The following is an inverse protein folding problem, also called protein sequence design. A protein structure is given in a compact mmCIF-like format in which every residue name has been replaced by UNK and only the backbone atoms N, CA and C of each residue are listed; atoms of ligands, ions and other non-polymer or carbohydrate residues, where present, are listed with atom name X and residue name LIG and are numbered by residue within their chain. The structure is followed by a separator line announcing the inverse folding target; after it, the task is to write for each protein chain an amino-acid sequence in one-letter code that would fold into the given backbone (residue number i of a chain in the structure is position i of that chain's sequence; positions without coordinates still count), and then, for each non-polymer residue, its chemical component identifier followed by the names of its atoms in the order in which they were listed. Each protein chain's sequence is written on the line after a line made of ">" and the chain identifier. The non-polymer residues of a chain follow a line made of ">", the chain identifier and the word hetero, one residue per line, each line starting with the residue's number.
data_IF_463548356933
#
_entry.id   IF_463548356933
#
_cell.length_a   1.000
_cell.length_b   1.000
_cell.length_c   1.000
_cell.angle_alpha   90.00
_cell.angle_beta   90.00
_cell.angle_gamma   90.00
#
_symmetry.space_group_name_H-M   'P 1'
#
loop_
_entity.id
_entity.type
_entity.pdbx_description
1 polymer ?
#
# COMPACT_ATOMS: atom_id res chain seq x y z
N UNK A 1 -5.12 -15.88 -8.01
CA UNK A 1 -4.64 -15.62 -9.12
C UNK A 1 -5.39 -14.41 -10.09
N UNK A 2 -4.87 -13.15 -10.54
CA UNK A 2 -5.43 -12.50 -10.77
C UNK A 2 -4.43 -12.14 -12.12
N UNK A 3 -5.05 -12.01 -14.02
CA UNK A 3 -4.13 -11.76 -14.93
C UNK A 3 -4.01 -10.11 -14.71
N UNK A 4 -2.67 -9.87 -14.62
CA UNK A 4 -1.76 -8.54 -14.38
C UNK A 4 -2.72 -7.45 -15.88
N UNK A 5 -2.96 -8.01 -17.29
CA UNK A 5 -3.33 -7.52 -18.17
C UNK A 5 -4.19 -6.93 -18.21
N UNK A 6 -5.24 -7.79 -17.59
CA UNK A 6 -6.83 -7.76 -17.87
C UNK A 6 -7.50 -7.24 -16.21
N UNK A 7 -6.92 -7.86 -15.31
CA UNK A 7 -7.59 -7.89 -13.97
C UNK A 7 -8.25 -8.95 -13.50
N UNK A 8 -8.63 -9.78 -14.67
CA UNK A 8 -9.64 -10.92 -14.44
C UNK A 8 -8.71 -11.78 -13.18
N UNK A 9 -10.23 -12.11 -12.65
CA UNK A 9 -9.51 -13.56 -11.81
C UNK A 9 -9.77 -14.83 -12.61
N UNK A 10 -8.26 -15.68 -12.31
CA UNK A 10 -8.07 -17.11 -13.35
C UNK A 10 -7.91 -17.91 -12.30
N UNK A 11 -8.29 -17.73 -10.77
CA UNK A 11 -8.86 -18.57 -9.99
C UNK A 11 -8.47 -18.07 -8.65
N UNK A 12 -9.41 -18.48 -7.70
CA UNK A 12 -9.82 -18.20 -6.17
C UNK A 12 -10.17 -19.23 -5.46
N UNK A 13 -9.16 -19.17 -4.04
CA UNK A 13 -9.46 -19.96 -3.17
C UNK A 13 -9.61 -19.76 -1.83
N UNK A 14 -10.94 -19.76 -1.47
CA UNK A 14 -11.30 -19.03 -0.09
C UNK A 14 -11.06 -20.20 1.12
N UNK A 15 -10.84 -21.14 1.24
CA UNK A 15 -10.20 -21.98 1.79
C UNK A 15 -9.57 -23.32 1.56
N UNK A 16 -9.20 -24.41 2.63
CA UNK A 16 -8.76 -25.37 2.68
C UNK A 16 -9.71 -27.07 3.19
N UNK A 17 -9.76 -28.03 2.82
CA UNK A 17 -11.05 -29.13 3.35
C UNK A 17 -11.91 -28.50 3.76
N UNK A 18 -12.60 -27.72 3.06
CA UNK A 18 -13.88 -27.32 3.59
C UNK A 18 -14.82 -28.09 2.76
N UNK A 19 -16.26 -28.87 3.43
CA UNK A 19 -17.17 -29.16 2.95
C UNK A 19 -18.65 -28.10 3.65
N UNK A 20 -19.92 -28.17 2.53
CA UNK A 20 -20.76 -27.26 2.80
C UNK A 20 -20.79 -26.32 2.06
N UNK A 21 -22.48 -26.02 2.48
CA UNK A 21 -22.71 -24.74 1.37
C UNK A 21 -22.12 -23.34 1.98
N UNK A 22 -22.39 -21.95 1.89
CA UNK A 22 -22.20 -20.34 1.77
C UNK A 22 -20.96 -20.60 3.07
N UNK A 23 -19.78 -21.27 2.72
CA UNK A 23 -18.99 -21.47 3.55
C UNK A 23 -17.69 -19.58 3.52
N UNK A 24 -17.16 -19.50 4.45
CA UNK A 24 -16.62 -18.27 4.47
C UNK A 24 -14.82 -17.95 3.69
N UNK A 25 -15.77 -16.94 2.92
CA UNK A 25 -14.58 -17.29 1.61
C UNK A 25 -13.89 -16.21 2.22
N UNK A 26 -11.92 -16.64 2.43
CA UNK A 26 -10.83 -15.66 3.15
C UNK A 26 -10.08 -14.93 2.06
N UNK A 27 -10.59 -15.17 1.00
CA UNK A 27 -10.35 -14.25 -0.35
C UNK A 27 -10.80 -13.38 -0.34
N UNK A 28 -11.92 -13.13 -0.14
CA UNK A 28 -12.91 -11.92 -0.26
C UNK A 28 -12.85 -11.30 1.23
N UNK A 29 -12.69 -11.82 1.90
CA UNK A 29 -12.45 -10.74 3.32
C UNK A 29 -11.51 -10.55 4.28
N UNK A 30 -11.69 -8.65 3.92
CA UNK A 30 -10.96 -8.29 4.96
C UNK A 30 -10.16 -8.68 6.33
N UNK A 31 -8.64 -8.55 6.12
CA UNK A 31 -7.76 -9.08 7.34
C UNK A 31 -6.81 -7.57 7.07
N UNK A 32 -6.08 -7.63 8.31
CA UNK A 32 -4.63 -7.02 8.26
C UNK A 32 -3.76 -7.07 8.01
N UNK A 33 -3.58 -6.37 6.75
CA UNK A 33 -2.32 -6.57 5.50
C UNK A 33 -1.21 -6.78 6.00
N UNK A 34 -0.44 -6.14 7.26
CA UNK A 34 0.29 -6.07 7.98
C UNK A 34 1.76 -5.61 6.94
N UNK A 35 2.81 -5.85 6.74
CA UNK A 35 4.29 -5.48 5.96
C UNK A 35 3.69 -5.49 4.39
N UNK A 36 2.88 -6.45 4.16
CA UNK A 36 2.46 -6.49 2.38
C UNK A 36 1.75 -5.00 2.11
N UNK A 37 1.22 -4.33 3.19
CA UNK A 37 1.06 -2.76 2.58
C UNK A 37 2.13 -1.86 2.29
N UNK A 38 3.03 -2.26 3.44
CA UNK A 38 4.65 -0.87 2.58
C UNK A 38 4.83 -0.62 1.50
N UNK A 39 4.75 -1.62 0.40
CA UNK A 39 5.29 -1.37 -0.58
C UNK A 39 4.12 -0.07 -1.28
N UNK A 40 3.05 -0.29 -1.30
CA UNK A 40 2.00 1.05 -1.76
C UNK A 40 1.79 2.20 -1.29
N UNK A 41 1.39 1.80 -0.08
CA UNK A 41 1.03 2.73 1.43
C UNK A 41 2.56 3.50 1.23
N UNK A 42 3.56 2.79 1.62
CA UNK A 42 4.81 3.75 1.91
C UNK A 42 5.56 4.16 0.98
N UNK A 43 6.45 2.85 -0.06
CA UNK A 43 7.56 3.07 -0.47
C UNK A 43 6.98 3.99 -2.44
N UNK A 44 5.73 3.32 -3.11
CA UNK A 44 5.08 3.71 -3.70
C UNK A 44 4.53 5.28 -3.47
N UNK A 45 4.16 5.46 -2.31
CA UNK A 45 3.42 6.84 -2.33
C UNK A 45 4.85 7.85 -2.01
N UNK A 46 5.64 7.48 -1.39
CA UNK A 46 6.86 7.92 -1.67
C UNK A 46 7.42 8.48 -2.48
N UNK A 47 7.71 8.23 -3.54
CA UNK A 47 7.88 7.70 -4.61
C UNK A 47 7.56 8.60 -6.02
N UNK A 48 6.17 8.60 -6.10
CA UNK A 48 4.85 9.06 -6.29
C UNK A 48 4.87 10.83 -6.29
N UNK A 49 4.98 10.80 -4.85
CA UNK A 49 4.72 12.26 -4.18
C UNK A 49 5.78 13.05 -4.50
N UNK A 50 7.08 12.75 -4.64
CA UNK A 50 8.40 12.91 -5.42
C UNK A 50 8.40 13.09 -6.87
N UNK A 51 7.69 12.57 -6.82
CA UNK A 51 7.59 12.58 -8.85
C UNK A 51 6.62 13.68 -8.84
N UNK A 52 5.31 13.86 -8.53
CA UNK A 52 4.08 14.95 -8.43
C UNK A 52 4.87 16.36 -8.10
N UNK A 53 5.35 16.60 -6.90
CA UNK A 53 6.07 17.61 -6.48
C UNK A 53 7.30 18.16 -7.43
N UNK A 54 7.91 16.78 -8.26
CA UNK A 54 8.84 17.84 -9.35
C UNK A 54 8.56 18.14 -10.29
N UNK A 55 7.17 17.66 -10.74
CA UNK A 55 6.48 17.78 -12.17
C UNK A 55 5.90 19.05 -11.54
N UNK A 56 4.90 19.30 -11.15
CA UNK A 56 4.36 20.93 -10.66
C UNK A 56 5.98 21.93 -9.92
N UNK A 57 6.88 21.89 -10.67
CA UNK A 57 8.08 22.85 -9.94
C UNK A 57 8.06 23.07 -8.34
N UNK A 58 7.82 22.33 -7.64
CA UNK A 58 7.90 22.39 -6.43
C UNK A 58 9.21 21.86 -5.63
N UNK A 59 9.52 22.78 -4.80
CA UNK A 59 11.09 22.22 -3.59
C UNK A 59 11.00 21.98 -2.80
N UNK A 60 9.70 20.70 -2.45
CA UNK A 60 9.78 20.39 -1.06
C UNK A 60 10.74 19.47 -1.01
N UNK A 61 11.38 19.51 0.37
CA UNK A 61 12.56 18.84 0.64
C UNK A 61 12.38 17.95 1.47
N UNK A 62 12.42 16.21 0.89
CA UNK A 62 12.11 15.10 2.46
C UNK A 62 13.27 15.13 2.90
N UNK A 63 13.18 15.19 4.45
CA UNK A 63 14.05 14.86 5.21
C UNK A 63 14.11 13.46 6.16
N UNK A 64 15.06 13.00 6.33
CA UNK A 64 14.88 11.44 6.94
C UNK A 64 14.54 11.28 8.83
N UNK A 65 14.37 12.75 9.20
CA UNK A 65 13.67 13.10 10.59
C UNK A 65 12.98 13.52 10.32
N UNK A 66 11.81 12.90 10.03
CA UNK A 66 10.34 13.55 9.74
C UNK A 66 9.85 13.85 10.97
N UNK A 67 10.34 13.24 12.34
CA UNK A 67 9.18 14.36 13.68
C UNK A 67 10.58 15.35 14.61
N UNK A 68 11.96 15.32 14.09
CA UNK A 68 12.97 16.00 14.64
C UNK A 68 13.30 16.67 13.53
N UNK A 69 13.30 18.37 13.19
CA UNK A 69 13.99 19.08 12.68
C UNK A 69 15.57 19.28 12.56
N UNK A 70 15.91 19.37 13.86
CA UNK A 70 17.46 19.82 14.00
C UNK A 70 18.21 18.96 13.49
N UNK A 71 19.41 19.17 12.73
CA UNK A 71 20.20 18.48 12.02
C UNK A 71 19.96 17.40 11.01
N UNK A 72 18.33 17.37 10.57
CA UNK A 72 17.96 16.44 9.83
C UNK A 72 18.77 16.29 8.10
N UNK A 73 18.91 15.25 8.21
CA UNK A 73 19.65 14.83 6.54
C UNK A 73 18.55 15.32 5.71
N UNK A 74 18.82 15.49 4.62
CA UNK A 74 18.03 16.19 3.38
C UNK A 74 17.73 15.30 2.32
N UNK A 75 16.77 14.46 2.33
CA UNK A 75 16.56 13.53 0.78
C UNK A 75 16.83 14.18 -0.28
N UNK A 76 16.83 15.08 -0.37
CA UNK A 76 16.71 16.20 -1.87
C UNK A 76 15.01 16.06 -2.09
N UNK A 77 14.42 16.55 -3.05
CA UNK A 77 13.26 16.47 -3.89
C UNK A 77 12.96 15.48 -4.63
N UNK A 78 13.56 14.73 -4.86
CA UNK A 78 13.84 13.28 -6.17
C UNK A 78 13.92 12.10 -5.13
N UNK A 79 12.73 11.23 -4.65
CA UNK A 79 12.89 9.65 -4.31
C UNK A 79 13.45 8.87 -5.12
N UNK A 80 13.67 7.89 -4.81
CA UNK A 80 14.35 6.87 -5.56
C UNK A 80 14.43 5.64 -4.51
N UNK A 81 14.89 4.54 -5.35
CA UNK A 81 14.94 3.50 -4.58
C UNK A 81 16.31 3.67 -3.95
N UNK A 82 17.21 3.98 -4.43
CA UNK A 82 18.66 4.92 -3.82
C UNK A 82 18.99 5.62 -2.76
N UNK A 83 17.51 6.45 -2.26
CA UNK A 83 17.61 7.15 -1.68
C UNK A 83 17.62 6.44 0.07
N UNK A 84 18.14 7.47 0.68
CA UNK A 84 19.08 6.70 2.14
C UNK A 84 17.69 7.04 3.93
N UNK A 85 17.42 6.49 4.32
CA UNK A 85 16.92 6.28 5.26
C UNK A 85 17.75 5.65 6.56
N UNK A 86 17.60 6.26 7.59
CA UNK A 86 18.08 5.71 8.87
C UNK A 86 17.42 5.04 9.87
N UNK A 87 17.69 3.63 10.12
CA UNK A 87 17.00 2.96 10.84
C UNK A 87 17.80 3.36 12.50
N UNK A 88 17.13 3.96 13.20
CA UNK A 88 17.61 4.30 14.60
C UNK A 88 16.31 4.54 15.69
N UNK A 89 16.74 4.14 16.81
CA UNK A 89 15.62 4.95 17.78
C UNK A 89 15.21 6.16 17.44
N UNK A 90 13.86 6.27 16.83
CA UNK A 90 12.66 7.28 16.72
C UNK A 90 11.28 7.58 17.84
N UNK A 91 11.62 8.85 18.65
CA UNK A 91 10.15 9.10 19.02
C UNK A 91 9.10 9.86 18.75
N UNK A 92 8.19 9.23 18.70
CA UNK A 92 6.23 9.32 18.61
C UNK A 92 5.45 9.56 19.71
N UNK A 93 5.20 10.78 19.81
CA UNK A 93 4.44 11.42 20.86
C UNK A 93 4.84 10.84 22.53
N UNK A 94 6.25 10.63 22.54
CA UNK A 94 6.53 10.60 23.95
C UNK A 94 7.38 9.23 24.07
N UNK A 95 7.37 8.75 22.74
CA UNK A 95 7.50 7.20 23.06
C UNK A 95 8.84 6.72 21.66
N UNK A 96 9.35 5.66 22.06
CA UNK A 96 10.33 5.32 21.20
C UNK A 96 9.62 3.86 20.39
N UNK A 97 8.94 4.78 19.06
CA UNK A 97 7.97 3.51 18.27
C UNK A 97 8.44 4.01 16.89
N UNK A 98 8.24 3.43 15.87
CA UNK A 98 8.03 1.67 16.30
C UNK A 98 9.39 0.98 16.51
N UNK A 99 9.00 -0.23 16.97
CA UNK A 99 9.84 -1.73 16.95
C UNK A 99 10.36 -1.93 15.69
N UNK A 100 11.08 -2.60 15.41
CA UNK A 100 11.39 -3.82 13.94
C UNK A 100 11.10 -4.79 14.74
N UNK A 101 11.13 -5.45 13.95
CA UNK A 101 11.06 -7.45 13.75
C UNK A 101 11.87 -8.04 14.25
N UNK A 102 13.06 -7.28 14.21
CA UNK A 102 14.39 -7.60 15.13
C UNK A 102 15.11 -7.16 15.97
N UNK A 103 16.44 -7.22 16.75
CA UNK A 103 16.24 -6.60 18.00
C UNK A 103 17.65 -5.49 17.27
N UNK A 104 17.37 -4.17 18.29
CA UNK A 104 18.23 -3.47 17.58
C UNK A 104 18.24 -2.27 16.49
N UNK A 105 19.24 -1.81 16.22
CA UNK A 105 18.45 -0.67 15.38
C UNK A 105 20.51 -1.24 14.00
N UNK A 106 19.96 -1.37 12.85
CA UNK A 106 21.04 -1.50 11.53
C UNK A 106 21.77 0.23 11.25
N UNK A 107 21.29 1.07 11.63
CA UNK A 107 21.36 2.61 10.86
C UNK A 107 20.99 2.72 9.43
N UNK A 108 22.29 3.04 7.90
CA UNK A 108 21.58 3.29 6.89
C UNK A 108 21.13 2.49 6.24
N UNK A 109 19.81 2.95 5.28
CA UNK A 109 19.46 1.50 4.45
C UNK A 109 19.26 2.39 3.21
N UNK A 110 18.80 2.04 2.38
CA UNK A 110 18.46 2.35 1.07
C UNK A 110 17.32 2.09 1.18
N UNK A 111 15.97 2.87 -0.04
CA UNK A 111 14.50 2.71 0.20
C UNK A 111 14.53 1.03 -0.12
N UNK A 112 15.31 0.90 -1.09
CA UNK A 112 15.29 -0.60 -1.63
C UNK A 112 15.77 -1.61 -0.70
N UNK A 113 16.66 -1.33 0.73
CA UNK A 113 16.93 -2.33 1.30
C UNK A 113 15.82 -2.22 2.33
N UNK A 114 15.90 -1.04 2.84
CA UNK A 114 14.63 -1.03 3.96
C UNK A 114 13.65 -1.69 3.61
N UNK A 115 12.97 -1.82 2.54
CA UNK A 115 11.77 -2.64 2.03
C UNK A 115 12.00 -3.54 1.81
N UNK A 116 13.47 -4.03 1.48
CA UNK A 116 14.08 -6.14 1.43
C UNK A 116 13.08 -6.35 2.50
N UNK A 117 14.28 -5.74 3.50
CA UNK A 117 14.13 -6.16 5.24
C UNK A 117 13.20 -5.77 6.00
N UNK A 118 11.96 -5.19 5.39
CA UNK A 118 10.53 -4.34 5.67
C UNK A 118 10.98 -3.91 7.37
N UNK A 119 11.82 -3.07 7.55
CA UNK A 119 11.94 -2.58 8.29
C UNK A 119 11.01 -1.06 8.63
N UNK A 120 10.41 -1.38 9.56
CA UNK A 120 9.34 -0.94 10.60
C UNK A 120 9.57 0.68 10.51
N UNK A 121 10.75 1.26 11.49
CA UNK A 121 11.51 2.52 11.27
C UNK A 121 11.20 3.05 10.33
N UNK A 122 11.75 2.51 9.58
CA UNK A 122 12.59 3.66 8.22
C UNK A 122 10.75 3.71 7.47
N UNK A 123 9.76 2.61 7.56
CA UNK A 123 8.62 2.56 6.77
C UNK A 123 7.94 3.85 7.45
N UNK A 124 8.19 4.30 8.73
CA UNK A 124 6.82 5.20 9.60
C UNK A 124 7.61 6.74 9.07
N UNK A 125 9.19 6.82 9.25
CA UNK A 125 9.97 7.79 8.89
C UNK A 125 9.22 8.45 7.23
N UNK A 126 9.33 7.20 6.38
CA UNK A 126 9.12 7.44 5.32
C UNK A 126 7.43 7.92 5.33
N UNK A 127 6.78 7.44 5.52
CA UNK A 127 5.49 7.65 5.54
C UNK A 127 4.75 9.15 6.48
N UNK A 128 6.20 9.47 7.72
CA UNK A 128 5.76 10.72 8.05
C UNK A 128 5.94 12.02 7.51
N UNK A 129 6.96 11.66 5.87
CA UNK A 129 7.34 12.53 5.22
C UNK A 129 6.19 12.83 4.00
N UNK A 130 5.23 11.91 3.81
CA UNK A 130 4.56 11.75 2.60
C UNK A 130 3.55 12.10 3.16
N UNK A 131 2.74 11.88 4.46
CA UNK A 131 1.64 12.41 4.74
C UNK A 131 0.16 11.51 4.67
N UNK A 132 -0.23 10.97 5.89
CA UNK A 132 -1.41 9.96 6.09
C UNK A 132 -2.13 9.96 4.90
N UNK A 133 -2.72 11.39 4.22
CA UNK A 133 -3.82 11.61 3.70
C UNK A 133 -3.57 11.18 1.84
N UNK A 134 -1.91 11.58 1.35
CA UNK A 134 -1.43 11.41 0.12
C UNK A 134 -1.10 10.22 0.65
N UNK A 135 -0.93 9.39 1.31
CA UNK A 135 -0.69 7.59 1.56
C UNK A 135 -2.15 7.33 1.12
N UNK A 136 -3.28 7.67 1.53
CA UNK A 136 -4.27 6.74 1.31
C UNK A 136 -5.01 7.22 0.36
N UNK A 137 -4.80 8.06 -0.62
CA UNK A 137 -4.90 7.95 -2.07
C UNK A 137 -4.51 7.42 -2.87
N UNK A 138 -2.93 7.35 -2.77
CA UNK A 138 -2.53 5.70 -3.28
C UNK A 138 -2.87 4.71 -3.00
N UNK A 139 -3.34 4.39 -1.54
CA UNK A 139 -3.94 3.25 -1.10
C UNK A 139 -4.99 3.01 -1.78
N UNK A 140 -5.75 4.04 -2.21
CA UNK A 140 -7.73 3.49 -2.76
C UNK A 140 -7.11 3.62 -4.37
N UNK A 141 -6.07 4.36 -4.71
CA UNK A 141 -5.88 4.26 -6.15
C UNK A 141 -5.51 2.86 -6.61
N UNK A 142 -4.69 2.22 -5.62
CA UNK A 142 -4.37 0.77 -5.71
C UNK A 142 -5.69 -0.41 -5.85
N UNK A 143 -6.33 0.52 -5.54
CA UNK A 143 -8.21 -0.16 -5.72
C UNK A 143 -8.11 -1.18 -4.09
N UNK A 144 -7.52 -0.51 -2.63
CA UNK A 144 -8.33 -1.29 -2.07
C UNK A 144 -8.91 0.05 -1.36
N UNK A 145 -10.29 -1.26 -1.05
CA UNK A 145 -11.63 0.21 -1.25
C UNK A 145 -12.01 0.24 0.73
N UNK A 146 -11.60 -0.60 1.75
CA UNK A 146 -11.52 -1.03 2.52
C UNK A 146 -10.75 0.18 3.79
N UNK A 147 -10.62 1.27 2.84
CA UNK A 147 -9.36 2.06 4.15
C UNK A 147 -10.53 2.84 4.59
N UNK A 148 -10.46 3.23 6.31
CA UNK A 148 -10.95 4.08 6.42
C UNK A 148 -10.96 5.39 6.74
N UNK A 149 -10.81 6.57 6.22
CA UNK A 149 -10.74 7.93 6.34
C UNK A 149 -11.58 8.70 7.70
N UNK A 150 -12.38 8.16 8.04
CA UNK A 150 -13.21 8.64 8.88
C UNK A 150 -13.88 7.86 9.79
N UNK A 151 -14.17 8.72 11.45
CA UNK A 151 -14.58 7.59 12.36
C UNK A 151 -13.83 8.02 13.51
N UNK A 152 -13.45 7.20 14.69
CA UNK A 152 -13.05 7.66 15.88
C UNK A 152 -11.77 6.55 15.72
N UNK A 153 -11.83 5.36 14.70
CA UNK A 153 -10.88 4.32 14.30
C UNK A 153 -10.75 4.49 13.08
N UNK A 154 -10.22 5.61 12.35
CA UNK A 154 -9.88 5.97 10.54
C UNK A 154 -8.31 5.14 10.70
N UNK A 155 -8.33 5.10 9.66
CA UNK A 155 -6.59 4.66 9.00
C UNK A 155 -5.50 5.69 8.67
N UNK A 156 -5.98 6.97 8.95
CA UNK A 156 -5.07 8.10 8.51
C UNK A 156 -4.25 8.35 9.65
N UNK A 157 -3.34 7.17 9.74
CA UNK A 157 -2.38 7.46 10.96
C UNK A 157 -1.29 6.39 10.71
N UNK A 158 -0.16 6.37 11.17
CA UNK A 158 1.35 5.88 10.79
C UNK A 158 1.11 4.29 11.55
N UNK A 159 0.63 3.85 12.05
CA UNK A 159 0.37 2.71 12.47
C UNK A 159 -0.16 1.78 10.96
N UNK A 160 -1.67 1.94 11.18
CA UNK A 160 -2.64 1.56 9.60
C UNK A 160 -1.68 1.80 8.16
N UNK A 161 -1.20 2.45 8.16
CA UNK A 161 -0.77 3.03 6.70
C UNK A 161 0.51 2.31 7.01
N UNK A 162 1.65 2.56 7.97
CA UNK A 162 3.03 2.09 7.59
C UNK A 162 3.26 0.70 7.96
N UNK A 163 2.36 0.27 8.70
CA UNK A 163 2.85 -0.72 9.41
C UNK A 163 1.60 -2.06 8.79
N UNK A 164 0.77 -1.68 7.85
CA UNK A 164 -0.87 -2.44 7.71
C UNK A 164 -2.22 -2.56 9.07
N UNK A 165 -1.78 -1.80 10.02
CA UNK A 165 -2.89 -2.22 11.29
C UNK A 165 -3.89 -1.45 10.37
N UNK A 166 -4.50 -1.62 9.69
CA UNK A 166 -5.60 -0.98 9.25
C UNK A 166 -6.86 -1.74 10.26
N UNK A 167 -8.05 -0.80 10.66
CA UNK A 167 -9.35 -0.94 10.79
C UNK A 167 -9.98 -2.25 11.00
N UNK A 168 -10.43 -2.29 9.07
CA UNK A 168 -10.99 -3.50 8.85
C UNK A 168 -9.72 -4.10 8.03
N UNK A 169 -8.75 -3.82 7.35
CA UNK A 169 -7.83 -4.23 6.90
C UNK A 169 -7.90 -4.58 5.42
N UNK A 170 -7.79 -5.29 4.31
CA UNK A 170 -7.95 -5.63 2.97
C UNK A 170 -7.99 -7.25 2.57
N UNK A 171 -8.64 -7.38 1.90
CA UNK A 171 -9.11 -8.60 1.50
C UNK A 171 -7.61 -9.60 0.82
N UNK A 172 -7.54 -10.07 0.10
CA UNK A 172 -6.22 -11.17 -0.37
C UNK A 172 -6.61 -10.70 -1.80
N UNK A 173 -8.00 -10.84 -2.39
CA UNK A 173 -8.04 -10.23 -3.77
C UNK A 173 -7.87 -8.70 -4.00
N UNK A 174 -8.25 -7.84 -2.47
CA UNK A 174 -7.92 -6.80 -3.16
C UNK A 174 -6.05 -6.32 -3.07
N UNK A 175 -5.80 -7.07 -2.03
CA UNK A 175 -4.19 -6.99 -2.37
C UNK A 175 -3.48 -7.75 -3.80
N UNK A 176 -3.80 -8.95 -4.13
CA UNK A 176 -3.65 -9.27 -5.30
C UNK A 176 -3.59 -8.23 -6.65
N UNK A 177 -5.16 -7.55 -6.32
CA UNK A 177 -5.56 -6.92 -7.56
C UNK A 177 -4.22 -5.57 -7.58
N UNK A 178 -4.01 -4.98 -6.47
CA UNK A 178 -3.20 -3.86 -6.24
C UNK A 178 -1.80 -3.87 -6.46
N UNK A 179 -1.33 -5.39 -6.12
CA UNK A 179 -0.25 -5.47 -7.04
C UNK A 179 0.28 -5.85 -8.21
N UNK A 180 -0.96 -5.77 -9.04
CA UNK A 180 -0.83 -6.00 -10.50
C UNK A 180 -0.49 -4.61 -10.80
N UNK A 181 -0.32 -3.38 -10.00
CA UNK A 181 -0.39 -2.09 -10.47
C UNK A 181 1.34 -2.02 -10.88
N UNK A 182 2.18 -2.78 -9.95
CA UNK A 182 3.61 -2.85 -10.20
C UNK A 182 4.10 -3.40 -11.50
N UNK A 183 3.34 -4.33 -11.99
CA UNK A 183 4.16 -5.11 -13.32
C UNK A 183 2.96 -4.67 -14.63
N UNK A 184 1.92 -3.58 -14.22
CA UNK A 184 1.15 -3.02 -15.10
C UNK A 184 1.40 -1.58 -15.62
N UNK A 185 3.06 -0.98 -15.44
CA UNK A 185 3.52 0.10 -15.86
C UNK A 185 2.92 1.28 -14.79
N UNK A 186 2.30 0.59 -13.76
CA UNK A 186 1.67 1.80 -12.78
C UNK A 186 0.25 2.05 -13.01
N UNK A 187 -0.32 1.37 -13.69
CA UNK A 187 -1.93 1.25 -14.30
C UNK A 187 -2.68 0.35 -13.49
N UNK A 188 -3.29 0.37 -12.25
CA UNK A 188 -4.46 -0.43 -11.55
C UNK A 188 -5.94 -0.84 -12.47
N UNK A 189 -6.33 -1.69 -12.88
CA UNK A 189 -7.34 -2.47 -13.06
C UNK A 189 -7.96 -2.97 -12.38
N UNK A 190 -9.55 -3.18 -12.58
CA UNK A 190 -10.26 -3.22 -11.42
C UNK A 190 -10.66 -4.71 -12.21
N UNK A 191 -10.66 -5.61 -10.84
CA UNK A 191 -10.64 -7.32 -11.07
C UNK A 191 -12.07 -7.60 -11.46
N UNK A 192 -12.41 -8.35 -12.54
CA UNK A 192 -13.36 -9.17 -12.67
C UNK A 192 -13.63 -10.52 -12.98
N UNK A 193 -14.59 -11.80 -12.34
CA UNK A 193 -14.90 -12.64 -12.32
C UNK A 193 -15.84 -13.49 -13.54
N UNK A 194 -15.59 -12.07 -14.76
CA UNK A 194 -16.65 -13.03 -15.58
C UNK A 194 -15.98 -11.70 -16.98
N UNK A 195 -16.03 -12.06 -18.10
CA UNK A 195 -15.78 -11.93 -19.29
C UNK A 195 -17.39 -10.99 -20.06
N UNK A 196 -18.11 -11.66 -19.80
CA UNK A 196 -19.53 -11.34 -19.96
C UNK A 196 -20.69 -12.39 -20.07
N UNK A 197 -21.95 -11.45 -19.23
CA UNK A 197 -23.19 -12.37 -19.39
C UNK A 197 -24.27 -12.15 -20.63
N UNK A 198 -24.54 -13.24 -20.88
CA UNK A 198 -25.63 -13.35 -22.10
C UNK A 198 -26.56 -14.24 -21.67
N UNK A 199 -27.30 -13.86 -22.57
CA UNK A 199 -29.21 -14.83 -22.52
C UNK A 199 -28.56 -16.45 -23.15
N UNK A 200 -29.48 -17.01 -23.28
CA UNK A 200 -29.40 -18.34 -23.70
C UNK A 200 -29.86 -17.78 -25.25
N UNK A 201 -30.63 -16.74 -25.35
CA UNK A 201 -30.41 -16.57 -27.50
C UNK A 201 -29.00 -15.74 -27.64
N UNK A 202 -28.12 -15.36 -26.85
CA UNK A 202 -27.06 -14.75 -27.48
C UNK A 202 -26.85 -13.41 -26.84
N UNK A 203 -28.16 -13.20 -26.59
CA UNK A 203 -28.18 -11.18 -26.29
C UNK A 203 -27.14 -11.04 -25.08
N UNK A 204 -26.63 -9.82 -24.73
CA UNK A 204 -25.19 -9.40 -24.12
C UNK A 204 -26.53 -8.77 -22.84
N UNK A 205 -26.56 -8.97 -21.55
CA UNK A 205 -26.79 -9.40 -20.33
C UNK A 205 -25.76 -7.96 -19.24
N UNK A 206 -24.56 -8.52 -19.35
CA UNK A 206 -23.81 -7.81 -18.52
C UNK A 206 -21.91 -7.76 -19.12
N UNK A 207 -21.49 -6.83 -19.16
CA UNK A 207 -20.44 -6.52 -19.73
C UNK A 207 -19.34 -6.02 -18.56
N UNK A 208 -18.03 -6.39 -17.11
CA UNK A 208 -17.44 -5.63 -16.49
C UNK A 208 -17.16 -3.88 -17.19
N UNK A 209 -17.36 -3.53 -16.60
CA UNK A 209 -17.02 -2.16 -16.59
C UNK A 209 -15.32 -2.61 -15.89
N UNK A 210 -14.09 -2.29 -16.63
CA UNK A 210 -12.89 -1.78 -16.27
C UNK A 210 -12.24 -1.10 -16.47
N UNK A 211 -12.52 -0.29 -14.68
CA UNK A 211 -12.09 1.21 -14.43
C UNK A 211 -10.48 0.65 -14.39
N UNK A 212 -9.87 1.96 -15.08
CA UNK A 212 -8.25 1.97 -15.21
C UNK A 212 -8.00 3.22 -14.17
N UNK A 213 -6.77 3.10 -13.39
CA UNK A 213 -6.43 4.09 -12.46
C UNK A 213 -5.23 4.24 -12.44
N UNK A 214 -4.46 5.07 -12.79
CA UNK A 214 -3.03 5.99 -13.11
C UNK A 214 -2.43 6.78 -11.58
#
# INVERSE_FOLDING_TARGET
>A
IIDNATGQIKAMIGGRNTSGRKLFNRATSPRQPGSSLKPISVYAAALQKSFDLQAAGNTFNFTDNGFDQQGADLWGTYLTAASIVDDEPTTINGKVWPKNSYSGYHGLYTFRTALQQSVNVCAVKILSQVGTDYSADIVEKFGISTLKREGATNDLNLSALGMGGMSEGASTLEMASAYTTFVNEGVHKSYSSYTKVTTRTGDLLLEPETEETK
#
